data_IF_014178300838
#
_entry.id   IF_014178300838
#
_cell.length_a   1.000
_cell.length_b   1.000
_cell.length_c   1.000
_cell.angle_alpha   90.00
_cell.angle_beta   90.00
_cell.angle_gamma   90.00
#
_symmetry.space_group_name_H-M   'P 1'
#
loop_
_entity.id
_entity.type
_entity.pdbx_description
1 polymer ?
#
# COMPACT_ATOMS: atom_id res chain seq x y z
N UNK A 1 -12.28 -16.29 -27.99
CA UNK A 1 -12.81 -15.68 -28.99
C UNK A 1 -12.30 -14.39 -29.04
N UNK A 2 -12.02 -13.76 -30.10
CA UNK A 2 -11.40 -12.69 -30.72
C UNK A 2 -12.53 -11.79 -29.98
N UNK A 3 -12.45 -10.19 -29.74
CA UNK A 3 -12.68 -9.19 -29.22
C UNK A 3 -12.75 -8.42 -29.84
N UNK A 4 -13.99 -7.03 -30.04
CA UNK A 4 -14.41 -6.62 -31.51
C UNK A 4 -14.56 -5.30 -30.83
N UNK A 5 -13.90 -4.05 -30.60
CA UNK A 5 -14.21 -2.45 -30.90
C UNK A 5 -15.51 -2.12 -31.88
N UNK A 6 -16.28 -1.82 -31.40
CA UNK A 6 -17.47 -1.38 -32.31
C UNK A 6 -18.27 0.38 -32.54
N UNK A 7 -17.79 0.60 -33.23
CA UNK A 7 -18.81 2.11 -33.00
C UNK A 7 -19.88 1.92 -34.04
N UNK A 8 -21.09 1.92 -33.69
CA UNK A 8 -22.60 1.96 -34.26
C UNK A 8 -23.59 3.16 -34.22
N UNK A 9 -23.86 3.21 -34.65
CA UNK A 9 -25.41 3.95 -34.82
C UNK A 9 -26.52 3.44 -34.25
N UNK A 10 -27.67 3.96 -32.64
CA UNK A 10 -28.85 3.52 -32.77
C UNK A 10 -30.10 4.31 -33.83
N UNK A 11 -31.59 3.35 -33.53
CA UNK A 11 -32.41 3.81 -34.68
C UNK A 11 -32.58 5.54 -34.66
N UNK A 12 -32.49 5.78 -33.09
CA UNK A 12 -32.55 7.85 -32.56
C UNK A 12 -31.24 8.21 -33.52
N UNK A 13 -29.97 8.14 -34.04
CA UNK A 13 -28.79 8.51 -34.40
C UNK A 13 -27.67 8.73 -33.84
N UNK A 14 -27.69 8.49 -32.11
CA UNK A 14 -27.03 8.66 -31.39
C UNK A 14 -25.58 7.12 -31.61
N UNK A 15 -24.20 7.95 -31.23
CA UNK A 15 -23.27 7.11 -31.46
C UNK A 15 -23.18 6.20 -30.67
N UNK A 16 -23.37 4.92 -30.32
CA UNK A 16 -22.39 3.77 -29.35
C UNK A 16 -21.42 3.20 -29.59
N UNK A 17 -20.41 3.45 -28.81
CA UNK A 17 -19.23 2.66 -28.71
C UNK A 17 -19.25 1.33 -27.30
N UNK A 18 -18.99 0.70 -27.60
CA UNK A 18 -18.42 -0.73 -27.10
C UNK A 18 -17.92 -2.22 -27.80
N UNK A 19 -17.48 -3.17 -26.98
CA UNK A 19 -16.94 -4.20 -26.95
C UNK A 19 -18.15 -5.47 -27.18
N UNK A 20 -17.87 -6.31 -28.62
CA UNK A 20 -18.53 -7.54 -28.55
C UNK A 20 -17.49 -8.51 -29.04
N UNK A 21 -17.68 -9.99 -28.17
CA UNK A 21 -17.08 -10.94 -28.52
C UNK A 21 -17.65 -11.79 -29.57
N UNK A 22 -16.72 -11.90 -30.86
CA UNK A 22 -17.19 -12.91 -32.11
C UNK A 22 -16.59 -13.26 -32.65
N UNK A 23 -16.47 -14.52 -33.01
CA UNK A 23 -15.34 -15.40 -33.61
C UNK A 23 -14.91 -14.86 -35.24
N UNK A 24 -15.40 -14.30 -35.71
CA UNK A 24 -15.45 -13.53 -36.78
C UNK A 24 -15.90 -11.58 -37.03
N UNK A 25 -15.28 -10.70 -37.79
CA UNK A 25 -15.94 -9.30 -38.16
C UNK A 25 -17.50 -9.32 -38.13
N UNK A 26 -17.65 -10.44 -39.24
CA UNK A 26 -18.47 -10.77 -39.73
C UNK A 26 -19.97 -11.51 -39.07
N UNK A 27 -19.50 -12.14 -38.04
CA UNK A 27 -20.41 -12.42 -36.75
C UNK A 27 -20.83 -11.24 -36.20
N UNK A 28 -19.71 -10.53 -36.04
CA UNK A 28 -19.80 -9.21 -34.55
C UNK A 28 -21.10 -8.20 -35.39
N UNK A 29 -21.18 -8.30 -36.52
CA UNK A 29 -21.55 -7.40 -37.15
C UNK A 29 -23.26 -7.98 -37.50
N UNK A 30 -22.89 -8.81 -37.23
CA UNK A 30 -24.50 -9.67 -37.70
C UNK A 30 -25.21 -9.48 -35.71
N UNK A 31 -24.49 -9.83 -35.18
CA UNK A 31 -24.65 -9.99 -33.55
C UNK A 31 -25.06 -8.15 -33.30
N UNK A 32 -24.35 -7.58 -33.77
CA UNK A 32 -25.06 -6.02 -33.27
C UNK A 32 -26.06 -5.61 -34.29
N UNK A 33 -26.65 -5.71 -35.37
CA UNK A 33 -27.36 -5.91 -36.29
C UNK A 33 -29.05 -6.32 -35.96
N UNK A 34 -28.72 -7.47 -34.92
CA UNK A 34 -29.85 -8.02 -33.74
C UNK A 34 -30.30 -7.20 -33.21
N UNK A 35 -29.38 -6.48 -32.46
CA UNK A 35 -29.22 -5.60 -31.32
C UNK A 35 -30.07 -4.32 -32.09
N UNK A 36 -30.39 -4.08 -33.16
CA UNK A 36 -30.54 -2.63 -33.99
C UNK A 36 -29.59 -1.86 -34.12
N UNK A 37 -28.47 -2.16 -34.10
CA UNK A 37 -27.29 -1.45 -34.14
C UNK A 37 -26.49 -1.12 -35.10
N UNK A 38 -26.62 0.15 -36.06
CA UNK A 38 -25.97 0.00 -37.14
C UNK A 38 -24.06 0.38 -37.33
N UNK A 39 -23.51 -0.53 -37.61
CA UNK A 39 -22.00 -0.26 -37.29
C UNK A 39 -21.13 0.38 -38.23
N UNK A 40 -20.84 1.26 -37.76
CA UNK A 40 -19.94 2.28 -38.63
C UNK A 40 -18.88 2.29 -38.45
N UNK A 41 -17.55 1.55 -37.73
CA UNK A 41 -16.73 1.11 -37.61
C UNK A 41 -16.78 0.00 -36.78
N UNK A 42 -15.38 -0.84 -37.26
CA UNK A 42 -15.80 -2.30 -36.19
C UNK A 42 -14.34 -2.86 -36.35
N UNK A 43 -13.08 -2.83 -35.18
CA UNK A 43 -12.07 -3.39 -35.48
C UNK A 43 -11.57 -4.06 -34.62
N UNK A 44 -10.86 -5.42 -34.61
CA UNK A 44 -10.25 -6.55 -33.52
C UNK A 44 -9.74 -5.39 -32.96
N UNK A 45 -10.24 -5.53 -31.57
CA UNK A 45 -9.33 -5.22 -30.02
C UNK A 45 -8.10 -6.10 -30.09
N UNK A 46 -7.11 -5.36 -31.16
CA UNK A 46 -5.63 -5.78 -30.44
C UNK A 46 -5.74 -5.19 -29.37
N UNK A 47 -5.04 -6.18 -28.62
CA UNK A 47 -4.72 -6.17 -27.16
C UNK A 47 -3.79 -4.94 -27.33
N UNK A 48 -3.95 -3.60 -27.08
CA UNK A 48 -3.12 -2.40 -26.80
C UNK A 48 -2.96 -2.45 -25.38
N UNK A 49 -1.65 -3.24 -24.96
CA UNK A 49 -1.00 -2.91 -24.42
C UNK A 49 -0.55 -1.58 -24.68
N UNK A 50 -0.74 -0.46 -23.84
CA UNK A 50 -0.66 0.59 -23.54
C UNK A 50 1.21 1.22 -23.62
N UNK A 51 1.53 1.44 -24.86
CA UNK A 51 2.76 1.80 -24.78
C UNK A 51 2.71 3.12 -23.91
N UNK A 52 2.86 3.03 -22.65
CA UNK A 52 2.71 4.27 -21.84
C UNK A 52 4.14 4.17 -21.34
N UNK A 53 5.24 4.78 -22.02
CA UNK A 53 6.57 5.31 -22.17
C UNK A 53 7.23 4.50 -21.02
N UNK A 54 7.81 3.04 -21.14
CA UNK A 54 8.33 2.98 -19.92
C UNK A 54 9.70 3.53 -20.36
N UNK A 55 9.71 4.28 -18.85
CA UNK A 55 11.44 4.89 -18.16
C UNK A 55 11.79 3.59 -18.17
N UNK A 56 12.26 2.74 -18.69
CA UNK A 56 13.31 1.68 -18.41
C UNK A 56 14.11 2.20 -17.39
N UNK A 57 13.89 1.60 -15.75
CA UNK A 57 14.80 2.24 -15.12
C UNK A 57 13.86 1.87 -13.75
N UNK A 58 12.92 1.41 -13.38
CA UNK A 58 12.50 1.15 -12.46
C UNK A 58 11.73 -0.07 -12.55
N UNK A 59 12.48 -1.16 -11.81
CA UNK A 59 11.16 -2.94 -11.81
C UNK A 59 10.42 -2.31 -10.84
N UNK A 60 8.89 -1.74 -10.94
CA UNK A 60 8.13 -1.40 -10.55
C UNK A 60 7.62 -3.39 -10.26
N UNK A 61 7.96 -3.46 -9.12
CA UNK A 61 7.13 -4.87 -8.27
C UNK A 61 5.63 -3.77 -8.34
N UNK A 62 4.39 -4.27 -8.66
CA UNK A 62 3.41 -3.40 -8.66
C UNK A 62 2.70 -4.35 -7.65
N UNK A 63 3.00 -3.53 -6.21
CA UNK A 63 2.78 -3.68 -4.93
C UNK A 63 0.90 -3.77 -4.85
N UNK A 64 0.67 -5.00 -4.49
CA UNK A 64 -1.19 -4.64 -4.56
C UNK A 64 -1.43 -3.26 -3.91
N UNK A 65 -2.55 -2.82 -4.66
CA UNK A 65 -3.17 -1.37 -4.13
C UNK A 65 -3.80 -1.54 -2.96
N UNK A 66 -4.34 -1.11 -1.66
CA UNK A 66 -4.69 -1.22 -0.69
C UNK A 66 -6.31 -1.81 -1.07
N UNK A 67 -6.91 -1.21 -1.40
CA UNK A 67 -8.33 -1.59 -2.59
C UNK A 67 -8.78 -3.12 -2.96
N UNK A 68 -7.58 -3.23 -3.35
CA UNK A 68 -6.91 -4.69 -4.50
C UNK A 68 -7.20 -5.85 -3.20
N UNK A 69 -6.19 -5.72 -2.27
CA UNK A 69 -6.14 -6.00 -1.04
C UNK A 69 -7.52 -6.94 -0.43
N UNK A 70 -7.96 -5.90 0.02
CA UNK A 70 -9.32 -5.78 0.65
C UNK A 70 -10.43 -6.69 -0.42
N UNK A 71 -10.58 -6.04 -1.36
CA UNK A 71 -11.42 -7.10 -2.53
C UNK A 71 -10.83 -8.58 -2.52
N UNK A 72 -9.47 -8.63 -2.84
CA UNK A 72 -9.04 -10.16 -2.60
C UNK A 72 -9.37 -10.91 -1.71
N UNK A 73 -9.20 -10.53 -0.31
CA UNK A 73 -9.63 -11.16 1.10
C UNK A 73 -11.07 -11.41 0.65
N UNK A 74 -11.77 -10.55 0.42
CA UNK A 74 -13.37 -10.93 0.31
C UNK A 74 -14.04 -11.77 -0.60
N UNK A 75 -13.36 -12.12 -1.63
CA UNK A 75 -12.95 -13.18 -2.37
C UNK A 75 -12.79 -14.34 -2.01
N UNK A 76 -11.40 -14.23 -1.82
CA UNK A 76 -11.06 -15.55 -1.50
C UNK A 76 -11.56 -16.27 -0.29
N UNK A 77 -11.92 -15.23 0.46
CA UNK A 77 -13.57 -15.58 1.88
C UNK A 77 -14.57 -16.55 1.10
N UNK A 78 -15.13 -15.78 0.39
CA UNK A 78 -16.16 -16.64 -0.81
C UNK A 78 -15.85 -18.10 -1.25
N UNK A 79 -14.87 -17.50 -1.96
CA UNK A 79 -14.32 -18.99 -2.28
C UNK A 79 -13.95 -20.59 -1.45
N UNK A 80 -13.38 -19.57 0.02
CA UNK A 80 -13.42 -21.02 1.24
C UNK A 80 -14.75 -21.08 1.04
N UNK A 81 -15.78 -20.33 1.27
CA UNK A 81 -16.80 -20.85 1.78
C UNK A 81 -17.85 -21.96 0.77
N UNK A 82 -17.51 -21.50 -0.57
CA UNK A 82 -18.32 -21.73 -1.40
C UNK A 82 -17.73 -23.79 -1.39
N UNK A 83 -16.21 -23.88 -1.48
CA UNK A 83 -15.67 -25.18 -1.61
C UNK A 83 -15.61 -26.08 -0.41
N UNK A 84 -15.65 -25.12 0.84
CA UNK A 84 -16.00 -26.16 1.98
C UNK A 84 -17.81 -26.36 1.89
N UNK A 85 -18.59 -26.06 1.42
CA UNK A 85 -19.63 -26.08 1.27
C UNK A 85 -20.19 -27.26 -0.25
N UNK A 86 -18.57 -28.17 -0.64
CA UNK A 86 -18.70 -28.56 -1.60
C UNK A 86 -18.54 -28.69 -2.86
N UNK A 87 -18.62 -27.07 -3.33
CA UNK A 87 -19.01 -26.79 -4.38
C UNK A 87 -17.66 -26.56 -5.75
N UNK A 88 -17.43 -27.63 -6.63
CA UNK A 88 -16.26 -27.96 -7.13
C UNK A 88 -15.62 -26.48 -7.53
N UNK A 89 -14.39 -26.28 -7.50
CA UNK A 89 -13.52 -25.09 -7.81
C UNK A 89 -13.53 -23.95 -9.03
N UNK A 90 -13.73 -24.79 -9.89
CA UNK A 90 -14.48 -24.02 -11.57
C UNK A 90 -16.01 -23.52 -11.53
N UNK A 91 -16.76 -24.09 -10.64
CA UNK A 91 -18.55 -23.38 -10.21
C UNK A 91 -18.09 -22.37 -9.39
N UNK A 92 -17.04 -22.74 -8.44
CA UNK A 92 -16.56 -21.57 -7.52
C UNK A 92 -16.47 -20.56 -7.76
N UNK A 93 -15.45 -20.14 -8.82
CA UNK A 93 -15.15 -19.40 -9.59
C UNK A 93 -15.56 -18.38 -10.39
N UNK A 94 -16.53 -19.44 -11.27
CA UNK A 94 -17.84 -18.46 -11.75
C UNK A 94 -18.61 -17.98 -10.91
N UNK A 95 -19.07 -18.30 -10.06
CA UNK A 95 -19.87 -17.21 -8.80
C UNK A 95 -19.26 -16.15 -8.54
N UNK A 96 -17.70 -16.61 -8.11
CA UNK A 96 -16.95 -15.36 -7.64
C UNK A 96 -16.97 -14.38 -8.99
N UNK A 97 -17.06 -14.66 -9.93
CA UNK A 97 -16.99 -13.74 -11.44
C UNK A 97 -18.28 -13.38 -11.20
N UNK A 98 -19.45 -13.94 -11.43
CA UNK A 98 -20.59 -13.10 -11.66
C UNK A 98 -20.75 -11.78 -9.86
N UNK A 99 -20.29 -11.75 -9.16
CA UNK A 99 -20.64 -11.12 -8.04
C UNK A 99 -18.95 -10.21 -8.18
N UNK A 100 -18.30 -10.33 -8.65
CA UNK A 100 -16.79 -9.64 -9.10
C UNK A 100 -17.06 -7.53 -8.80
N UNK A 101 -16.50 -7.23 -7.52
CA UNK A 101 -16.93 -6.00 -7.25
C UNK A 101 -16.10 -4.85 -8.35
N UNK A 102 -15.59 -5.10 -9.10
CA UNK A 102 -14.86 -4.10 -10.19
C UNK A 102 -14.56 -5.29 -11.54
N UNK A 103 -14.34 -4.83 -12.71
CA UNK A 103 -14.13 -5.70 -13.92
C UNK A 103 -12.91 -5.72 -14.00
N UNK A 104 -11.94 -4.95 -13.14
CA UNK A 104 -10.73 -5.61 -13.31
C UNK A 104 -10.61 -6.93 -13.08
N UNK A 105 -10.95 -7.32 -11.43
CA UNK A 105 -11.44 -8.72 -10.69
C UNK A 105 -12.21 -9.42 -11.31
N UNK A 106 -13.18 -9.09 -11.95
CA UNK A 106 -13.78 -9.93 -12.99
C UNK A 106 -13.19 -10.53 -14.05
N UNK A 107 -12.13 -9.50 -14.87
CA UNK A 107 -11.45 -10.17 -15.69
C UNK A 107 -9.99 -11.20 -15.33
N UNK A 108 -9.74 -10.51 -14.37
CA UNK A 108 -8.42 -11.63 -13.98
C UNK A 108 -9.41 -12.92 -13.66
N UNK A 109 -10.21 -13.02 -12.61
CA UNK A 109 -10.87 -14.16 -11.98
C UNK A 109 -11.59 -15.29 -13.59
N UNK A 110 -11.76 -13.97 -14.88
CA UNK A 110 -12.04 -15.34 -15.86
C UNK A 110 -11.39 -15.70 -15.93
N UNK A 111 -9.81 -14.89 -16.16
CA UNK A 111 -8.95 -15.33 -16.49
C UNK A 111 -8.02 -16.82 -16.23
N UNK A 112 -8.29 -16.81 -14.51
CA UNK A 112 -7.78 -17.81 -13.87
C UNK A 112 -8.84 -19.25 -14.11
N UNK A 113 -10.20 -18.87 -14.24
CA UNK A 113 -11.15 -19.51 -14.32
C UNK A 113 -10.68 -20.64 -15.74
N UNK A 114 -10.78 -19.69 -16.85
CA UNK A 114 -10.12 -20.19 -18.16
C UNK A 114 -9.26 -21.61 -18.24
N UNK A 115 -8.09 -20.95 -17.73
CA UNK A 115 -6.60 -21.80 -17.18
C UNK A 115 -6.68 -23.08 -16.20
N UNK A 116 -7.78 -22.91 -15.44
CA UNK A 116 -7.81 -23.94 -14.87
C UNK A 116 -9.10 -25.09 -15.14
N UNK A 117 -10.12 -24.54 -15.96
CA UNK A 117 -10.48 -25.77 -16.87
C UNK A 117 -9.67 -26.35 -17.68
N UNK A 118 -8.92 -25.49 -18.20
CA UNK A 118 -7.92 -26.29 -19.19
C UNK A 118 -7.11 -26.68 -18.47
N UNK A 119 -7.11 -27.31 -16.82
CA UNK A 119 -6.14 -28.43 -16.44
C UNK A 119 -5.35 -27.93 -16.01
N UNK A 120 -5.04 -26.47 -16.12
CA UNK A 120 -3.36 -25.97 -15.03
C UNK A 120 -4.01 -25.25 -13.81
N UNK A 121 -3.09 -26.17 -12.78
CA UNK A 121 -2.97 -26.09 -11.63
C UNK A 121 -3.44 -24.50 -10.93
N UNK A 122 -4.38 -24.54 -10.10
CA UNK A 122 -5.28 -23.16 -9.48
C UNK A 122 -4.00 -22.41 -9.05
N UNK A 123 -3.15 -22.92 -8.90
CA UNK A 123 -1.94 -22.13 -7.65
C UNK A 123 -1.28 -21.16 -8.73
N UNK A 124 -1.09 -22.19 -10.09
CA UNK A 124 -0.18 -21.69 -10.98
C UNK A 124 -0.51 -20.55 -12.05
N UNK A 125 -2.35 -20.91 -12.22
CA UNK A 125 -2.88 -19.93 -12.71
C UNK A 125 -3.04 -18.36 -12.07
N UNK A 126 -3.03 -18.31 -10.46
CA UNK A 126 -3.11 -17.46 -9.75
C UNK A 126 -1.14 -16.57 -9.32
N UNK A 127 -0.52 -17.42 -9.73
CA UNK A 127 0.98 -16.86 -10.43
C UNK A 127 1.44 -15.64 -11.61
N UNK A 128 0.26 -16.09 -12.21
CA UNK A 128 -0.03 -15.53 -13.54
C UNK A 128 -0.30 -13.80 -13.34
N UNK A 129 -0.58 -13.37 -11.87
CA UNK A 129 -1.31 -12.38 -11.89
C UNK A 129 -0.55 -11.53 -10.85
N UNK A 130 0.77 -11.10 -10.27
CA UNK A 130 1.20 -11.37 -9.19
C UNK A 130 0.59 -9.17 -8.77
N UNK A 131 -0.04 -8.99 -9.65
CA UNK A 131 -0.66 -7.34 -9.09
C UNK A 131 -1.87 -7.67 -8.63
N UNK A 132 -2.26 -8.70 -8.23
CA UNK A 132 -3.64 -8.91 -7.13
C UNK A 132 -3.46 -10.20 -6.09
N UNK A 133 -2.34 -11.31 -6.75
CA UNK A 133 -1.65 -12.32 -5.53
C UNK A 133 -0.09 -12.21 -5.25
N UNK A 134 -0.16 -12.36 -4.23
CA UNK A 134 1.40 -12.79 -3.67
C UNK A 134 2.05 -13.76 -3.72
N UNK A 135 3.24 -13.63 -3.85
CA UNK A 135 3.68 -15.26 -3.69
C UNK A 135 3.40 -15.99 -2.41
N UNK A 136 2.96 -15.69 -1.49
CA UNK A 136 2.01 -16.05 -0.46
C UNK A 136 1.00 -16.87 -0.95
N UNK A 137 -0.03 -16.43 -1.23
CA UNK A 137 -0.64 -16.56 -1.42
C UNK A 137 -1.00 -17.54 -2.98
N UNK A 138 0.19 -17.49 -3.97
CA UNK A 138 0.44 -18.75 -4.94
C UNK A 138 0.83 -19.71 -4.40
N UNK A 139 1.89 -19.62 -3.08
CA UNK A 139 2.51 -21.34 -2.69
C UNK A 139 1.19 -21.25 -1.61
N UNK A 140 0.84 -20.81 -0.83
CA UNK A 140 -0.52 -21.52 0.21
C UNK A 140 -1.45 -21.85 -0.74
N UNK A 141 -2.03 -21.51 -1.41
CA UNK A 141 -3.11 -22.35 -2.93
C UNK A 141 -2.30 -23.22 -3.58
N UNK A 142 -0.42 -23.61 -3.87
CA UNK A 142 -0.21 -25.04 -4.26
C UNK A 142 -0.55 -25.90 -3.10
N UNK A 143 0.35 -25.54 -2.08
CA UNK A 143 0.35 -26.28 -0.82
C UNK A 143 -1.61 -27.01 -1.06
N UNK A 144 -2.32 -26.51 -0.68
CA UNK A 144 -3.69 -26.81 0.00
C UNK A 144 -4.36 -27.71 -1.36
N UNK A 145 -3.98 -27.68 -2.54
CA UNK A 145 -4.33 -27.93 -3.77
C UNK A 145 -3.95 -29.39 -4.29
N UNK A 146 -2.23 -29.33 -3.40
CA UNK A 146 -1.19 -31.14 -3.51
C UNK A 146 -1.97 -31.64 -2.39
N UNK A 147 -2.56 -30.72 -1.51
CA UNK A 147 -2.78 -31.43 0.12
C UNK A 147 -4.43 -32.03 -0.07
N UNK A 148 -4.92 -31.87 -0.96
CA UNK A 148 -6.55 -31.90 -1.10
C UNK A 148 -6.81 -31.34 -0.16
N UNK A 149 -6.67 -30.06 0.39
CA UNK A 149 -7.11 -29.26 1.20
C UNK A 149 -6.90 -27.59 1.18
N UNK A 150 -7.89 -27.38 -0.55
CA UNK A 150 -7.38 -26.23 -0.65
C UNK A 150 -9.10 -25.26 -0.01
N UNK A 151 -9.89 -25.36 0.52
CA UNK A 151 -10.95 -25.08 1.43
C UNK A 151 -10.61 -24.35 2.94
N UNK A 152 -9.57 -25.70 3.41
CA UNK A 152 -8.57 -25.07 4.33
C UNK A 152 -7.71 -24.11 4.50
N UNK A 153 -7.14 -23.74 3.24
CA UNK A 153 -6.13 -23.14 2.59
C UNK A 153 -6.79 -21.75 2.47
N UNK A 154 -7.74 -21.98 1.42
CA UNK A 154 -8.63 -20.70 1.64
C UNK A 154 -8.83 -19.92 2.53
N UNK A 155 -9.26 -20.33 3.62
CA UNK A 155 -10.08 -19.64 5.19
C UNK A 155 -8.58 -19.37 5.84
N UNK A 156 -7.75 -20.09 5.49
CA UNK A 156 -6.64 -19.82 6.00
C UNK A 156 -6.34 -18.29 5.87
N UNK A 157 -6.23 -18.01 4.47
CA UNK A 157 -5.83 -17.14 3.57
C UNK A 157 -5.94 -16.01 3.44
N UNK A 158 -7.55 -16.07 3.45
CA UNK A 158 -8.60 -14.84 4.07
C UNK A 158 -8.52 -14.52 5.41
N UNK A 159 -8.33 -15.15 6.13
CA UNK A 159 -7.58 -14.69 7.78
C UNK A 159 -6.67 -13.53 7.48
N UNK A 160 -5.40 -14.86 7.56
CA UNK A 160 -4.26 -13.93 6.89
C UNK A 160 -4.38 -12.76 5.99
N UNK A 161 -5.23 -12.67 4.94
CA UNK A 161 -5.52 -10.93 4.14
C UNK A 161 -6.07 -10.00 4.94
N UNK A 162 -6.94 -10.56 6.09
CA UNK A 162 -7.99 -9.86 6.81
C UNK A 162 -7.34 -9.36 8.00
N UNK A 163 -6.49 -9.61 8.45
CA UNK A 163 -5.40 -9.51 9.55
C UNK A 163 -4.46 -8.59 8.86
N UNK A 164 -3.68 -8.84 7.98
CA UNK A 164 -2.67 -7.84 7.61
C UNK A 164 -3.35 -6.40 7.19
N UNK A 165 -4.65 -6.72 6.45
CA UNK A 165 -5.49 -5.46 6.10
C UNK A 165 -5.80 -4.62 7.24
N UNK A 166 -6.14 -5.11 8.24
CA UNK A 166 -6.67 -4.61 9.72
C UNK A 166 -5.44 -3.60 10.11
N UNK A 167 -4.44 -4.52 10.17
CA UNK A 167 -3.18 -3.73 10.81
C UNK A 167 -2.99 -2.61 9.98
N UNK A 168 -3.10 -2.57 8.74
CA UNK A 168 -3.03 -1.33 7.59
C UNK A 168 -3.31 -0.39 8.22
N UNK A 169 -4.91 -0.73 7.98
CA UNK A 169 -6.12 0.01 8.40
C UNK A 169 -5.96 1.18 9.74
N UNK A 170 -5.45 0.30 10.39
CA UNK A 170 -5.37 0.90 12.04
C UNK A 170 -3.97 1.80 11.89
N UNK A 171 -3.34 1.78 11.51
CA UNK A 171 -2.20 2.71 11.85
C UNK A 171 -2.76 3.53 10.75
N UNK A 172 -3.33 3.76 9.54
CA UNK A 172 -3.03 4.50 8.76
C UNK A 172 -4.64 5.86 9.14
N UNK A 173 -5.98 4.72 9.50
CA UNK A 173 -7.02 5.41 10.24
C UNK A 173 -6.33 6.66 11.32
N UNK A 174 -5.76 6.06 12.29
CA UNK A 174 -4.73 6.77 13.39
C UNK A 174 -3.87 8.10 13.17
N UNK A 175 -3.46 8.12 11.80
CA UNK A 175 -2.44 8.96 11.00
C UNK A 175 -3.21 10.39 10.24
N UNK A 176 -4.70 9.74 10.22
CA UNK A 176 -5.82 11.00 9.28
C UNK A 176 -6.31 12.00 10.26
N UNK A 177 -6.39 12.04 11.26
CA UNK A 177 -6.53 13.11 12.42
C UNK A 177 -5.25 13.81 12.39
N UNK A 178 -3.97 13.55 12.66
CA UNK A 178 -2.63 14.06 12.37
C UNK A 178 -2.39 15.10 10.87
N UNK A 179 -2.66 14.27 10.14
CA UNK A 179 -2.63 14.68 8.83
C UNK A 179 -3.76 15.98 8.44
N UNK A 180 -5.21 15.51 8.99
CA UNK A 180 -6.14 16.86 8.89
C UNK A 180 -5.59 18.19 10.02
N UNK A 181 -5.11 17.80 10.87
CA UNK A 181 -4.79 18.77 11.48
C UNK A 181 -3.35 19.90 10.32
N UNK A 182 -2.30 19.28 9.78
CA UNK A 182 -1.50 19.58 9.33
C UNK A 182 -1.72 20.34 8.04
N UNK A 183 -2.62 19.59 7.73
CA UNK A 183 -3.29 20.32 6.28
C UNK A 183 -4.19 21.81 6.41
N UNK A 184 -4.75 21.66 7.63
CA UNK A 184 -5.87 23.10 8.28
C UNK A 184 -4.49 24.21 8.75
N UNK A 185 -3.54 23.67 9.01
CA UNK A 185 -2.78 24.19 9.79
C UNK A 185 -1.77 25.10 8.35
N UNK A 186 -1.35 24.35 7.74
CA UNK A 186 -0.83 25.10 5.94
C UNK A 186 -1.84 25.77 5.29
N UNK A 187 -3.04 25.82 5.47
CA UNK A 187 -4.08 26.86 4.74
C UNK A 187 -4.25 27.45 5.91
N UNK A 188 -4.01 27.67 6.82
CA UNK A 188 -4.70 28.97 7.95
C UNK A 188 -3.05 29.54 7.82
N UNK A 189 -1.91 29.15 7.34
CA UNK A 189 -0.60 29.91 7.56
C UNK A 189 -1.02 30.64 6.34
N UNK A 190 -0.93 29.88 4.70
CA UNK A 190 -1.17 30.24 3.43
C UNK A 190 -2.45 31.33 3.59
N UNK A 191 -3.32 31.63 4.27
CA UNK A 191 -4.04 32.83 3.76
C UNK A 191 -3.81 33.72 4.78
N UNK A 192 -3.03 33.58 5.86
CA UNK A 192 -2.55 34.89 6.53
C UNK A 192 -1.30 35.24 5.93
N UNK A 193 -0.45 34.48 5.00
CA UNK A 193 0.66 34.96 4.41
C UNK A 193 0.25 35.73 3.09
N UNK A 194 -0.81 34.74 1.79
CA UNK A 194 -1.38 35.76 1.01
C UNK A 194 -2.35 36.59 0.56
N UNK A 195 -3.16 36.72 1.88
CA UNK A 195 -4.00 37.98 2.02
C UNK A 195 -3.97 38.75 3.39
N UNK A 196 -3.52 38.36 4.22
CA UNK A 196 -3.37 39.12 5.77
C UNK A 196 -1.74 40.23 5.43
N UNK A 197 -1.00 39.22 5.17
CA UNK A 197 0.35 40.32 5.24
C UNK A 197 1.02 40.88 4.31
N UNK A 198 0.51 40.70 3.09
CA UNK A 198 0.34 41.52 1.66
C UNK A 198 -0.02 42.91 2.12
N UNK A 199 -1.29 43.02 3.12
CA UNK A 199 -2.38 44.19 3.53
C UNK A 199 -1.72 45.31 4.35
N UNK A 200 -1.32 44.69 5.08
CA UNK A 200 -0.41 44.64 6.16
C UNK A 200 0.81 45.91 5.83
N UNK A 201 1.41 45.04 4.58
CA UNK A 201 2.92 45.64 4.63
C UNK A 201 2.59 46.79 4.01
N UNK A 202 1.36 46.80 2.72
CA UNK A 202 0.99 48.11 2.70
C UNK A 202 0.73 49.16 3.12
N UNK A 203 0.00 49.02 4.52
CA UNK A 203 0.12 50.03 5.22
C UNK A 203 1.00 50.91 6.09
N UNK A 204 2.17 49.76 5.96
CA UNK A 204 3.09 50.45 6.94
C UNK A 204 4.18 50.76 5.48
N UNK A 205 4.40 50.31 4.74
CA UNK A 205 5.20 50.97 3.44
C UNK A 205 5.28 52.77 3.15
N UNK A 206 3.37 52.35 3.22
CA UNK A 206 2.75 54.27 3.09
C UNK A 206 3.60 54.68 4.05
N UNK A 207 4.20 54.70 5.14
CA UNK A 207 4.49 56.06 6.11
C UNK A 207 6.19 55.54 6.11
N UNK A 208 7.35 55.24 5.36
CA UNK A 208 8.26 55.33 5.48
C UNK A 208 9.26 55.18 5.97
N UNK A 209 8.72 53.98 6.98
CA UNK A 209 9.59 53.57 8.10
C UNK A 209 10.49 52.58 8.05
N UNK A 210 11.35 52.09 9.14
CA UNK A 210 12.43 51.14 8.89
C UNK A 210 11.72 49.75 9.16
N UNK A 211 11.42 48.41 8.33
CA UNK A 211 10.65 47.40 8.77
C UNK A 211 11.53 47.06 9.80
N UNK A 212 11.07 46.20 11.15
CA UNK A 212 11.52 45.36 11.83
C UNK A 212 12.26 44.10 11.57
N UNK A 213 13.32 43.54 11.73
CA UNK A 213 14.01 41.88 11.10
C UNK A 213 12.47 40.75 11.30
N UNK A 214 11.75 40.75 12.03
CA UNK A 214 10.53 39.75 11.65
C UNK A 214 10.17 39.72 10.92
N UNK A 215 9.46 40.92 10.58
CA UNK A 215 8.70 41.51 9.45
C UNK A 215 8.91 41.61 8.13
N UNK A 216 10.33 41.79 8.28
CA UNK A 216 11.18 41.75 6.55
C UNK A 216 11.06 40.17 6.43
N UNK A 217 11.73 39.67 7.42
CA UNK A 217 11.72 38.24 6.89
C UNK A 217 10.30 37.59 6.77
N UNK A 218 9.09 37.92 7.13
CA UNK A 218 7.73 37.39 7.14
C UNK A 218 7.55 38.00 5.54
N UNK A 219 7.28 39.01 5.62
CA UNK A 219 7.19 39.61 3.62
C UNK A 219 7.98 39.14 2.44
N UNK A 220 9.94 38.45 2.65
CA UNK A 220 10.13 38.36 2.03
C UNK A 220 9.96 36.73 1.59
N UNK A 221 9.56 35.76 2.84
CA UNK A 221 8.68 34.84 2.60
C UNK A 221 7.18 34.86 1.99
N UNK A 222 6.53 35.41 2.15
CA UNK A 222 5.37 35.79 1.28
C UNK A 222 5.34 36.01 0.12
N UNK A 223 6.16 37.12 -0.05
CA UNK A 223 6.33 37.68 -1.47
C UNK A 223 6.75 36.34 -2.12
N UNK A 224 7.97 35.40 -1.45
CA UNK A 224 8.47 34.30 -2.52
C UNK A 224 7.28 33.28 -2.27
N UNK A 225 6.58 33.14 -1.70
CA UNK A 225 5.49 32.17 -2.07
C UNK A 225 4.37 32.33 -3.17
N UNK A 226 4.16 33.95 -3.01
CA UNK A 226 3.07 34.36 -3.77
C UNK A 226 3.96 34.77 -5.15
N UNK A 227 4.63 35.34 -5.32
CA UNK A 227 5.59 35.15 -7.04
C UNK A 227 6.12 34.03 -7.44
N UNK A 228 6.45 33.12 -6.67
CA UNK A 228 7.42 31.69 -7.36
C UNK A 228 6.32 30.70 -6.44
N UNK A 229 5.02 30.72 -6.54
CA UNK A 229 4.62 29.63 -5.71
C UNK A 229 4.58 28.11 -7.03
N UNK A 230 4.62 28.47 -8.07
CA UNK A 230 4.75 27.86 -9.53
C UNK A 230 6.32 26.50 -9.37
N UNK A 231 7.45 27.63 -8.94
CA UNK A 231 8.67 27.22 -8.80
C UNK A 231 8.94 25.94 -7.75
N UNK A 232 8.17 26.98 -6.33
CA UNK A 232 7.74 25.86 -5.06
C UNK A 232 7.16 24.60 -5.47
N UNK A 233 5.96 24.53 -5.99
CA UNK A 233 5.15 23.34 -6.47
C UNK A 233 6.12 22.59 -7.28
N UNK A 234 6.81 22.80 -8.30
CA UNK A 234 7.84 22.16 -8.84
C UNK A 234 8.76 21.82 -8.06
N UNK A 235 9.70 22.66 -7.64
CA UNK A 235 10.65 22.06 -6.40
C UNK A 235 10.23 20.80 -5.50
N UNK A 236 9.27 21.04 -4.97
CA UNK A 236 8.55 20.15 -4.21
C UNK A 236 8.50 19.18 -5.04
N UNK A 237 7.88 18.91 -6.01
CA UNK A 237 7.47 17.47 -7.18
C UNK A 237 9.06 16.97 -7.57
N UNK A 238 10.21 17.79 -7.47
CA UNK A 238 11.29 17.18 -8.00
C UNK A 238 12.23 16.64 -6.75
N UNK A 239 11.83 17.25 -5.30
CA UNK A 239 12.47 16.24 -4.34
C UNK A 239 11.79 15.33 -3.94
N UNK A 240 10.42 15.09 -4.47
CA UNK A 240 9.77 13.81 -3.75
C UNK A 240 9.66 12.66 -4.94
N UNK A 241 10.57 13.11 -6.19
CA UNK A 241 10.73 12.44 -7.46
C UNK A 241 12.24 12.22 -6.77
N UNK A 242 13.80 12.59 -6.72
CA UNK A 242 14.64 12.40 -5.75
C UNK A 242 14.64 11.76 -4.85
N UNK A 243 13.84 12.03 -3.80
CA UNK A 243 13.68 11.20 -2.77
C UNK A 243 13.08 9.89 -2.74
N UNK A 244 12.00 9.66 -3.53
CA UNK A 244 11.88 8.25 -4.02
C UNK A 244 12.61 7.21 -4.99
N UNK A 245 13.81 8.26 -5.98
CA UNK A 245 15.02 7.56 -6.42
C UNK A 245 15.54 6.90 -5.56
N UNK A 246 16.24 7.67 -4.66
CA UNK A 246 17.52 7.08 -3.46
C UNK A 246 16.28 6.39 -2.30
N UNK A 247 15.57 6.56 -2.40
CA UNK A 247 14.55 5.13 -1.37
C UNK A 247 14.32 3.88 -2.29
N UNK A 248 14.38 4.22 -3.18
CA UNK A 248 14.38 2.44 -4.22
C UNK A 248 15.92 2.42 -4.72
N UNK A 249 16.83 3.03 -4.38
CA UNK A 249 18.27 2.42 -4.22
C UNK A 249 18.62 1.26 -3.85
N UNK A 250 19.83 0.46 -3.58
CA UNK A 250 19.99 -0.37 -3.36
C UNK A 250 20.58 0.24 -1.36
N UNK A 251 21.37 0.94 -1.98
CA UNK A 251 22.28 1.39 -0.38
C UNK A 251 21.34 2.83 0.04
N UNK A 252 20.64 3.60 -0.72
CA UNK A 252 19.68 4.57 -0.09
C UNK A 252 18.29 3.78 0.65
N UNK A 253 17.74 2.66 0.08
CA UNK A 253 16.87 1.91 0.82
C UNK A 253 16.82 1.89 2.53
N UNK A 254 18.68 0.74 2.24
CA UNK A 254 18.75 0.31 3.62
C UNK A 254 18.97 1.70 4.61
N UNK A 255 19.85 2.77 3.86
CA UNK A 255 19.83 3.50 4.84
C UNK A 255 18.78 4.47 5.36
N UNK A 256 17.65 4.31 4.62
CA UNK A 256 16.41 4.97 4.89
C UNK A 256 15.41 3.95 6.06
N UNK A 257 15.55 2.60 5.63
CA UNK A 257 14.89 1.80 6.13
C UNK A 257 15.72 1.66 7.94
N UNK A 258 16.93 1.82 8.10
CA UNK A 258 17.85 1.98 8.96
C UNK A 258 17.47 3.00 9.70
N UNK A 259 17.62 4.28 9.34
CA UNK A 259 16.91 5.30 9.53
C UNK A 259 15.23 5.09 10.78
N UNK A 260 14.71 5.12 9.52
CA UNK A 260 13.25 4.67 10.31
C UNK A 260 12.97 4.06 11.67
N UNK A 261 14.22 3.26 11.80
CA UNK A 261 14.00 2.05 12.59
C UNK A 261 14.65 2.83 14.34
N UNK A 262 15.20 3.31 13.56
CA UNK A 262 16.18 4.80 15.03
C UNK A 262 15.47 5.50 15.50
N UNK A 263 13.93 6.08 14.69
CA UNK A 263 13.47 6.89 15.24
C UNK A 263 12.80 6.89 16.52
N UNK A 264 12.67 7.75 17.17
CA UNK A 264 11.87 7.44 18.68
C UNK A 264 10.52 7.63 18.82
N UNK A 265 9.75 6.75 19.35
CA UNK A 265 8.39 6.18 19.25
C UNK A 265 7.67 5.76 17.64
N UNK A 266 8.25 5.83 16.46
CA UNK A 266 7.97 5.25 15.39
C UNK A 266 9.05 4.64 14.64
N UNK A 267 10.06 4.23 15.31
CA UNK A 267 10.79 3.47 15.07
C UNK A 267 10.20 1.87 15.86
N UNK A 268 9.71 2.20 17.31
CA UNK A 268 9.47 1.24 18.33
C UNK A 268 7.78 0.16 17.01
N UNK A 269 7.19 1.39 16.64
CA UNK A 269 5.91 0.95 16.24
C UNK A 269 6.14 0.39 14.58
N UNK A 270 7.32 0.86 14.19
CA UNK A 270 8.21 0.08 13.16
C UNK A 270 8.40 -1.62 13.34
N UNK A 271 9.31 -2.05 14.10
CA UNK A 271 9.73 -2.88 14.85
C UNK A 271 8.75 -3.37 15.10
N UNK A 272 7.55 -3.53 15.93
CA UNK A 272 6.60 -3.99 16.28
C UNK A 272 5.73 -4.65 15.30
N UNK A 273 5.18 -4.02 14.20
CA UNK A 273 4.63 -4.04 12.99
C UNK A 273 5.17 -5.04 11.96
N UNK A 274 6.10 -5.10 11.96
CA UNK A 274 7.14 -5.94 11.30
C UNK A 274 7.25 -7.41 11.90
N UNK A 275 7.31 -7.65 13.36
CA UNK A 275 7.48 -8.98 14.16
C UNK A 275 5.79 -8.95 14.32
N UNK A 276 4.70 -8.49 13.95
CA UNK A 276 3.61 -8.80 13.90
C UNK A 276 3.39 -9.82 12.98
N UNK A 277 3.68 -8.84 11.27
CA UNK A 277 3.57 -9.67 10.34
C UNK A 277 4.75 -10.69 10.05
N UNK A 278 5.71 -10.88 10.60
CA UNK A 278 6.79 -11.60 10.23
C UNK A 278 6.21 -13.18 11.11
N UNK A 279 6.04 -12.70 12.67
CA UNK A 279 5.25 -14.06 13.35
C UNK A 279 3.98 -14.82 12.55
N UNK A 280 3.17 -13.69 11.98
CA UNK A 280 1.56 -14.62 11.79
C UNK A 280 2.10 -15.21 10.35
N UNK A 281 2.53 -14.23 9.50
CA UNK A 281 2.94 -15.09 8.19
C UNK A 281 4.21 -16.16 7.88
N UNK A 282 4.60 -16.60 9.14
CA UNK A 282 5.34 -17.70 9.11
C UNK A 282 4.95 -19.21 10.15
N UNK A 283 4.17 -18.55 11.05
CA UNK A 283 2.75 -19.46 11.53
C UNK A 283 1.89 -19.76 10.47
N UNK A 284 1.16 -18.77 9.56
CA UNK A 284 0.16 -19.05 8.92
C UNK A 284 1.01 -20.00 7.58
N UNK A 285 1.95 -20.10 7.19
CA UNK A 285 2.30 -20.84 6.19
C UNK A 285 2.86 -22.38 6.88
N UNK A 286 3.91 -22.19 7.93
CA UNK A 286 3.89 -23.40 8.53
C UNK A 286 2.68 -24.17 8.93
N UNK A 287 1.54 -23.42 9.65
CA UNK A 287 0.64 -24.10 9.85
C UNK A 287 -0.30 -24.85 8.41
N UNK A 288 -0.06 -24.20 7.23
CA UNK A 288 -0.67 -24.60 5.91
C UNK A 288 0.41 -25.49 5.15
N UNK A 289 1.34 -26.20 5.83
CA UNK A 289 1.86 -27.26 5.38
C UNK A 289 3.33 -26.91 4.76
N UNK A 290 3.61 -25.77 4.18
CA UNK A 290 4.34 -25.41 3.71
C UNK A 290 5.83 -25.70 4.25
N UNK A 291 7.13 -25.79 3.68
CA UNK A 291 7.98 -26.09 4.39
C UNK A 291 9.01 -25.35 5.29
N UNK A 292 9.81 -25.30 5.92
CA UNK A 292 10.14 -24.02 6.56
C UNK A 292 10.86 -22.87 5.98
N UNK A 293 11.69 -23.83 5.43
CA UNK A 293 12.55 -23.01 4.60
C UNK A 293 12.15 -22.01 3.94
N UNK A 294 11.02 -22.64 2.79
CA UNK A 294 10.46 -21.72 2.10
C UNK A 294 9.18 -20.79 2.65
N UNK A 295 9.21 -21.43 3.47
CA UNK A 295 8.05 -20.45 4.67
C UNK A 295 8.96 -18.67 4.89
N UNK A 296 9.87 -19.29 5.34
CA UNK A 296 11.55 -18.19 5.60
C UNK A 296 11.91 -17.28 4.68
N UNK A 297 11.58 -17.78 3.28
CA UNK A 297 11.76 -16.91 2.23
C UNK A 297 10.39 -16.35 1.66
N UNK A 298 9.45 -16.41 1.93
CA UNK A 298 7.99 -15.84 1.22
C UNK A 298 7.98 -14.74 2.50
N UNK A 299 8.27 -15.68 3.57
CA UNK A 299 7.93 -14.30 4.99
C UNK A 299 8.96 -13.21 4.58
N UNK A 300 10.09 -13.10 4.04
CA UNK A 300 11.08 -12.68 3.94
C UNK A 300 10.56 -11.10 2.98
N UNK A 301 9.81 -11.53 1.62
CA UNK A 301 9.14 -10.76 1.09
C UNK A 301 8.16 -10.05 1.14
N UNK A 302 6.99 -10.29 2.58
CA UNK A 302 6.24 -9.96 3.59
C UNK A 302 6.68 -8.50 4.25
N UNK A 303 8.27 -9.00 4.57
CA UNK A 303 8.13 -7.38 5.32
C UNK A 303 8.97 -6.43 4.56
N UNK A 304 8.78 -5.10 5.04
CA UNK A 304 8.39 -4.08 4.53
C UNK A 304 10.02 -2.94 4.91
N UNK A 305 10.57 -4.17 5.45
CA UNK A 305 11.83 -3.50 5.82
C UNK A 305 13.25 -4.04 5.48
N UNK A 306 14.02 -3.53 4.72
CA UNK A 306 15.56 -4.14 3.94
C UNK A 306 16.41 -4.57 5.36
N UNK A 307 16.38 -4.09 5.94
CA UNK A 307 17.38 -4.43 7.18
C UNK A 307 17.10 -5.72 8.12
N UNK A 308 15.82 -5.82 8.13
CA UNK A 308 14.99 -7.05 8.43
C UNK A 308 15.02 -8.15 7.86
N UNK A 309 14.89 -7.86 6.31
CA UNK A 309 14.17 -8.79 5.15
C UNK A 309 15.92 -9.53 5.11
N UNK A 310 17.25 -8.53 5.42
CA UNK A 310 18.62 -8.98 5.21
C UNK A 310 18.98 -10.50 6.58
N UNK A 311 18.10 -9.81 7.29
CA UNK A 311 18.18 -10.29 8.76
C UNK A 311 17.88 -11.55 8.42
N UNK A 312 16.49 -11.69 8.13
CA UNK A 312 15.63 -13.26 7.86
C UNK A 312 16.81 -13.82 6.09
N UNK A 313 17.45 -13.15 5.46
CA UNK A 313 18.20 -13.80 4.98
C UNK A 313 19.28 -14.39 5.08
N UNK A 314 20.12 -14.23 6.18
CA UNK A 314 20.86 -15.02 7.45
C UNK A 314 20.52 -15.46 7.88
N UNK A 315 19.14 -15.55 8.66
CA UNK A 315 18.57 -16.67 9.22
C UNK A 315 18.34 -18.03 8.44
N UNK A 316 17.98 -17.71 7.19
CA UNK A 316 17.82 -18.52 6.16
C UNK A 316 18.68 -19.36 5.77
N UNK A 317 19.59 -18.62 5.33
CA UNK A 317 21.14 -18.89 5.12
C UNK A 317 21.49 -20.12 6.36
N UNK A 318 21.84 -19.73 7.41
CA UNK A 318 22.07 -20.73 8.22
C UNK A 318 21.33 -21.95 8.61
N UNK A 319 19.95 -21.89 8.47
CA UNK A 319 19.20 -22.85 8.32
C UNK A 319 19.28 -23.97 7.62
N UNK A 320 19.65 -23.48 6.38
CA UNK A 320 20.13 -24.31 4.96
C UNK A 320 21.38 -25.15 5.48
N UNK A 321 22.22 -24.57 6.54
CA UNK A 321 23.64 -25.35 7.20
C UNK A 321 23.16 -26.34 8.10
N UNK A 322 22.26 -26.11 8.33
CA UNK A 322 21.53 -27.17 9.39
C UNK A 322 21.28 -26.51 11.09
N UNK A 323 21.25 -25.36 11.39
CA UNK A 323 21.00 -24.72 12.52
C UNK A 323 19.85 -24.30 12.79
N UNK A 324 18.83 -24.23 14.08
CA UNK A 324 18.30 -23.90 14.57
C UNK A 324 17.48 -22.62 14.16
N UNK A 325 16.34 -22.80 14.16
CA UNK A 325 15.60 -21.29 13.60
C UNK A 325 16.35 -19.85 14.97
N UNK A 326 16.19 -20.28 16.31
CA UNK A 326 16.34 -19.51 16.86
C UNK A 326 17.63 -18.49 17.45
N UNK A 327 19.13 -19.42 17.24
CA UNK A 327 20.39 -19.84 17.37
C UNK A 327 20.30 -17.78 16.39
N UNK A 328 20.32 -18.55 14.89
CA UNK A 328 20.92 -17.38 14.24
C UNK A 328 19.54 -15.72 14.67
N UNK A 329 18.76 -16.33 14.60
CA UNK A 329 17.62 -14.78 15.16
C UNK A 329 18.15 -13.79 15.99
N UNK A 330 18.80 -14.49 16.90
CA UNK A 330 19.41 -14.19 18.53
C UNK A 330 20.39 -13.51 17.76
N UNK A 331 21.11 -14.25 17.29
CA UNK A 331 23.18 -14.04 16.80
C UNK A 331 22.48 -12.52 15.80
N UNK A 332 21.79 -12.12 15.00
CA UNK A 332 21.48 -11.00 14.02
C UNK A 332 21.08 -9.56 14.76
N UNK A 333 20.67 -9.64 15.82
CA UNK A 333 20.48 -8.48 16.52
C UNK A 333 19.19 -7.61 16.23
N UNK A 334 18.49 -8.25 15.09
CA UNK A 334 17.11 -7.95 14.82
C UNK A 334 16.05 -8.15 14.71
N UNK A 335 15.89 -9.20 15.30
CA UNK A 335 14.59 -9.84 16.20
C UNK A 335 14.83 -9.34 17.51
N UNK A 336 13.44 -9.00 18.49
CA UNK A 336 13.59 -9.21 20.03
C UNK A 336 14.02 -10.51 20.71
N UNK A 337 14.51 -10.25 21.69
CA UNK A 337 14.93 -11.76 22.38
C UNK A 337 13.62 -12.15 22.62
N UNK A 338 12.38 -11.74 22.94
CA UNK A 338 11.25 -12.67 23.14
C UNK A 338 10.90 -13.54 21.41
N UNK A 339 10.91 -13.06 20.67
CA UNK A 339 10.42 -13.62 19.60
C UNK A 339 11.60 -14.70 19.21
N UNK A 340 13.48 -14.59 19.54
CA UNK A 340 13.74 -15.70 19.10
C UNK A 340 13.65 -16.75 20.36
N UNK A 341 13.65 -16.48 21.36
CA UNK A 341 13.19 -17.21 22.90
C UNK A 341 12.36 -18.14 23.01
N UNK A 342 10.96 -17.40 22.37
CA UNK A 342 9.68 -18.43 21.73
C UNK A 342 9.51 -19.22 20.52
N UNK A 343 10.33 -18.65 19.41
CA UNK A 343 10.72 -19.71 18.51
C UNK A 343 11.59 -20.80 18.74
N UNK A 344 12.46 -20.53 19.44
CA UNK A 344 13.65 -21.92 20.04
C UNK A 344 12.56 -22.70 21.22
N UNK A 345 11.83 -22.24 21.90
CA UNK A 345 11.18 -22.95 23.06
C UNK A 345 9.84 -23.98 21.70
N UNK A 346 8.97 -23.17 20.39
CA UNK A 346 8.29 -23.80 19.74
C UNK A 346 9.33 -24.72 19.17
N UNK A 347 10.33 -24.29 18.44
CA UNK A 347 10.97 -25.16 17.55
C UNK A 347 11.93 -26.48 18.79
N UNK A 348 12.06 -26.71 20.16
CA UNK A 348 12.15 -27.91 20.62
C UNK A 348 10.87 -29.11 20.79
N UNK A 349 9.96 -27.90 21.27
CA UNK A 349 8.76 -28.61 21.67
C UNK A 349 7.73 -29.06 20.66
N UNK A 350 8.49 -29.01 19.06
CA UNK A 350 7.54 -29.30 17.81
C UNK A 350 6.37 -28.68 17.69
N UNK A 351 5.98 -27.68 18.19
CA UNK A 351 4.91 -26.53 18.28
C UNK A 351 5.31 -25.05 17.47
N UNK A 352 6.35 -25.13 17.02
CA UNK A 352 6.44 -23.61 16.31
C UNK A 352 5.22 -22.41 16.06
N UNK A 353 4.45 -23.43 15.33
CA UNK A 353 3.53 -22.55 14.40
C UNK A 353 2.30 -21.89 15.53
N UNK A 354 2.34 -22.24 16.67
CA UNK A 354 1.07 -22.14 17.93
C UNK A 354 2.26 -21.14 18.49
N UNK A 355 3.35 -20.98 19.41
CA UNK A 355 4.56 -19.94 20.09
C UNK A 355 4.83 -19.05 18.84
N UNK A 356 4.40 -19.16 17.27
CA UNK A 356 4.32 -17.52 16.42
C UNK A 356 3.17 -17.43 16.72
N UNK A 357 2.14 -17.93 16.55
CA UNK A 357 0.72 -17.62 16.41
C UNK A 357 0.56 -16.47 17.90
N UNK A 358 0.96 -16.74 18.89
CA UNK A 358 1.06 -16.27 20.31
C UNK A 358 1.86 -15.39 20.10
N UNK A 359 2.89 -14.95 19.78
CA UNK A 359 3.98 -14.15 19.33
C UNK A 359 3.33 -13.22 18.75
N UNK A 360 2.38 -13.10 17.56
CA UNK A 360 1.41 -12.65 16.56
C UNK A 360 0.61 -11.84 17.30
N UNK A 361 0.10 -12.62 18.11
CA UNK A 361 -1.03 -11.92 18.98
C UNK A 361 -0.86 -10.76 19.79
N UNK A 362 0.38 -11.35 20.71
CA UNK A 362 0.84 -9.90 21.49
C UNK A 362 1.58 -8.82 20.31
N UNK A 363 2.39 -8.90 19.53
CA UNK A 363 2.75 -7.94 18.85
C UNK A 363 1.84 -7.53 18.03
N UNK A 364 0.80 -7.72 17.63
CA UNK A 364 -0.90 -7.34 17.29
C UNK A 364 -0.88 -6.00 17.93
N UNK A 365 -1.45 -6.31 19.78
CA UNK A 365 -1.65 -5.46 21.08
C UNK A 365 -0.73 -4.77 21.02
N UNK A 366 0.53 -5.03 21.05
CA UNK A 366 1.96 -3.91 21.05
C UNK A 366 1.59 -2.84 20.19
N UNK A 367 1.60 -3.00 18.84
CA UNK A 367 1.31 -2.34 17.72
C UNK A 367 0.10 -1.28 17.97
N UNK A 368 -1.16 -1.66 18.61
CA UNK A 368 -2.42 -0.71 18.77
C UNK A 368 -2.08 0.28 20.25
N UNK A 369 -0.85 -0.30 21.04
CA UNK A 369 -0.67 0.58 21.90
C UNK A 369 0.53 1.30 21.63
N UNK A 370 1.20 0.99 20.62
CA UNK A 370 2.36 1.93 19.99
C UNK A 370 1.79 2.78 18.84
N UNK A 371 0.61 2.58 18.36
CA UNK A 371 -0.03 3.84 17.20
C UNK A 371 -0.75 4.97 18.33
N UNK A 372 -1.47 4.08 19.35
CA UNK A 372 -1.94 5.30 20.17
C UNK A 372 -0.87 6.15 20.98
N UNK A 373 0.16 6.07 21.21
CA UNK A 373 1.38 6.55 21.83
C UNK A 373 1.92 7.16 20.88
N UNK A 374 1.75 7.24 19.38
CA UNK A 374 2.49 7.80 18.45
C UNK A 374 2.04 8.98 18.24
N UNK A 375 0.07 8.91 18.15
CA UNK A 375 -0.86 10.05 18.25
C UNK A 375 -0.56 11.00 19.22
N UNK A 376 -0.73 10.20 20.60
CA UNK A 376 -0.90 11.54 21.49
C UNK A 376 0.43 12.43 21.83
N UNK A 377 1.24 12.17 21.02
CA UNK A 377 2.87 12.39 21.26
C UNK A 377 2.89 13.67 19.87
N UNK A 378 2.34 13.20 18.58
CA UNK A 378 2.15 14.17 17.48
C UNK A 378 1.15 14.68 17.50
N UNK A 379 -0.20 15.04 18.38
CA UNK A 379 -1.23 15.86 18.37
C UNK A 379 -0.57 17.42 19.59
N UNK A 380 -0.02 17.31 20.25
CA UNK A 380 0.39 18.22 21.01
C UNK A 380 1.85 19.24 20.85
N UNK A 381 2.51 17.84 19.22
CA UNK A 381 3.44 18.51 19.07
C UNK A 381 2.94 19.72 17.83
N UNK A 382 2.00 19.14 16.72
CA UNK A 382 1.33 20.03 16.08
C UNK A 382 0.71 20.87 16.22
N UNK A 383 0.56 20.47 17.56
CA UNK A 383 -0.18 21.91 18.20
C UNK A 383 0.60 22.96 18.48
N UNK A 384 1.31 22.83 18.98
CA UNK A 384 2.79 23.57 19.94
C UNK A 384 3.51 24.12 17.97
N UNK A 385 3.79 23.56 17.22
CA UNK A 385 4.21 24.01 15.98
C UNK A 385 3.37 25.12 15.30
N UNK A 386 2.69 24.86 15.14
CA UNK A 386 1.47 25.98 14.10
C UNK A 386 1.27 26.65 15.54
N UNK A 387 1.10 26.64 16.80
CA UNK A 387 1.09 28.18 17.73
C UNK A 387 1.97 29.03 17.48
N UNK A 388 3.63 28.14 17.62
CA UNK A 388 4.64 28.93 17.57
C UNK A 388 4.82 29.65 15.98
N UNK A 389 4.26 28.88 14.95
CA UNK A 389 4.25 29.53 13.42
C UNK A 389 3.31 31.04 13.67
N UNK A 390 1.81 30.54 13.97
CA UNK A 390 1.13 31.71 14.03
C UNK A 390 1.47 32.77 14.88
N UNK A 391 1.83 32.67 16.58
CA UNK A 391 2.36 33.42 17.53
C UNK A 391 3.55 34.40 16.16
N UNK A 392 4.74 33.85 15.92
CA UNK A 392 5.36 34.36 14.90
C UNK A 392 5.20 35.51 13.92
N UNK A 393 3.89 34.98 13.06
CA UNK A 393 3.27 35.87 12.35
C UNK A 393 2.44 36.90 12.75
N UNK A 394 1.66 36.81 13.77
CA UNK A 394 1.28 38.12 14.71
C UNK A 394 2.05 39.31 15.12
N UNK A 395 3.13 38.63 16.03
CA UNK A 395 4.37 39.05 16.55
C UNK A 395 4.82 40.15 15.30
N UNK A 396 5.38 39.64 13.95
CA UNK A 396 5.66 40.19 12.95
C UNK A 396 4.81 40.99 12.61
N UNK A 397 3.24 41.09 12.84
CA UNK A 397 2.53 41.98 11.68
C UNK A 397 2.08 43.15 13.24
N UNK A 398 2.15 42.81 14.80
CA UNK A 398 2.29 43.68 15.51
C UNK A 398 2.84 44.83 15.77
N UNK A 399 4.27 44.60 15.92
CA UNK A 399 5.39 45.30 16.39
C UNK A 399 5.46 46.58 15.30
N UNK A 400 5.26 46.40 14.16
CA UNK A 400 5.57 48.00 13.33
C UNK A 400 4.37 48.67 13.49
N UNK A 401 2.78 48.01 13.61
CA UNK A 401 2.73 49.07 14.57
C UNK A 401 2.32 49.75 15.56
N UNK A 402 3.12 49.10 16.55
CA UNK A 402 3.10 49.48 17.58
C UNK A 402 4.47 50.43 17.74
N UNK A 403 4.97 50.08 16.89
CA UNK A 403 6.05 51.40 16.73
C UNK A 403 5.67 52.86 15.88
N UNK A 404 4.35 52.89 15.02
CA UNK A 404 3.46 53.60 14.46
C UNK A 404 3.16 54.64 15.71
N UNK A 405 2.52 53.70 16.39
CA UNK A 405 1.80 54.77 17.41
C UNK A 405 2.64 55.59 18.67
N UNK A 406 4.02 55.18 18.81
CA UNK A 406 5.27 55.79 19.58
C UNK A 406 5.88 57.04 18.78
N UNK A 407 5.67 57.40 17.52
CA UNK A 407 5.98 58.47 16.17
C UNK A 407 5.38 58.89 16.15
#
# INVERSE_FOLDING_TARGET
VPIFEYKAVDGANKVKKGIIDADTTRDARQKLKKDKLFVTDIKEAKSKQKRGIKIRGVTGVETPNKQRTEQIAAVTRQMASLLQAGIPLAEALRMVIEQAPDKKIESTFRDIREKVTQGMPFGDAVLNHPGYFSDLYSNMVKAGESSGALDKVLIRLAGFLQAQTRLKNKVGAALIYPLIMVVVGVIVVAVLMVFVVPRVTQLIKGRGQDLPLPTHILITASDFLVDYWLLVLVGILLLTIAFQMFVNSPRGGLLWDSFKLKLPVFGDLMKKQSMARFTVTLATLLRSGVPALQALQVTKNVLDNKVLQNALQQVHDRVIEGTDLATPMKMSGSFPPTVSYMVGVGEQAGNLEEMLERVGATYDEEVDLATQKLTSVIEPLIIVALAVVVAGIVIAIVMPLLQLQRG
#
